data_IF_107897861482
#
_entry.id   IF_107897861482
#
_cell.length_a   1.000
_cell.length_b   1.000
_cell.length_c   1.000
_cell.angle_alpha   90.00
_cell.angle_beta   90.00
_cell.angle_gamma   90.00
#
_symmetry.space_group_name_H-M   'P 1'
#
loop_
_entity.id
_entity.type
_entity.pdbx_description
1 polymer ?
#
# COMPACT_ATOMS: atom_id res chain seq x y z
N UNK A 1 8.35 13.55 -8.38
CA UNK A 1 7.70 12.48 -8.11
C UNK A 1 7.30 11.80 -6.99
N UNK A 2 6.11 11.14 -6.67
CA UNK A 2 6.07 10.57 -5.50
C UNK A 2 5.71 9.05 -5.79
N UNK A 3 6.09 7.84 -5.16
CA UNK A 3 5.62 6.82 -5.01
C UNK A 3 4.88 5.93 -4.25
N UNK A 4 3.53 6.03 -4.49
CA UNK A 4 2.64 5.28 -3.84
C UNK A 4 2.67 3.81 -3.65
N UNK A 5 2.67 3.13 -2.47
CA UNK A 5 2.29 1.48 -2.22
C UNK A 5 1.49 1.65 -1.27
N UNK A 6 0.38 0.27 -2.19
CA UNK A 6 -0.87 -0.14 -1.73
C UNK A 6 -1.09 -1.25 -0.57
N UNK A 7 -0.98 -1.37 0.17
CA UNK A 7 -1.27 -3.32 1.12
C UNK A 7 -2.85 -2.92 1.51
N UNK A 8 -3.43 -4.29 0.52
CA UNK A 8 -4.90 -3.70 0.34
C UNK A 8 -5.57 -4.76 1.06
N UNK A 9 -7.05 -4.52 2.32
CA UNK A 9 -7.29 -4.78 3.13
C UNK A 9 -8.79 -4.39 3.02
N UNK A 10 -9.49 -5.11 3.89
CA UNK A 10 -10.86 -4.83 4.02
C UNK A 10 -11.14 -4.19 5.27
N UNK A 11 -10.25 -4.15 6.33
CA UNK A 11 -10.48 -3.66 7.82
C UNK A 11 -9.18 -3.24 8.33
N UNK A 12 -7.74 -3.40 7.48
CA UNK A 12 -6.43 -3.33 7.76
C UNK A 12 -5.63 -3.02 6.51
N UNK A 13 -5.87 -2.36 5.58
CA UNK A 13 -5.33 -2.48 4.74
C UNK A 13 -4.25 -0.82 4.66
N UNK A 14 -3.89 -0.20 4.07
CA UNK A 14 -2.83 0.55 4.25
C UNK A 14 -2.07 1.54 2.99
N UNK A 15 -2.12 2.60 2.81
CA UNK A 15 -0.70 3.13 2.06
C UNK A 15 0.16 3.75 2.34
N UNK A 16 1.23 3.80 1.75
CA UNK A 16 2.60 4.39 2.22
C UNK A 16 3.15 5.28 0.75
N UNK A 17 3.95 6.26 0.75
CA UNK A 17 4.09 6.91 0.20
C UNK A 17 6.15 7.83 0.30
N UNK A 18 6.76 7.77 -0.73
CA UNK A 18 7.85 8.10 -0.38
C UNK A 18 8.21 9.07 -1.86
N UNK A 19 9.14 9.75 -2.16
CA UNK A 19 9.47 10.52 -2.94
C UNK A 19 10.91 9.92 -3.73
N UNK A 20 11.01 10.27 -4.79
CA UNK A 20 12.14 9.61 -5.76
C UNK A 20 13.06 9.41 -5.30
N UNK A 21 13.44 10.15 -3.83
CA UNK A 21 14.56 10.07 -3.37
C UNK A 21 14.76 9.07 -2.17
N UNK A 22 13.65 8.47 -2.18
CA UNK A 22 13.09 7.01 -0.89
C UNK A 22 12.92 7.97 0.53
N UNK A 23 13.06 9.26 0.54
CA UNK A 23 12.76 10.17 1.60
C UNK A 23 10.95 9.98 1.97
N UNK A 24 10.64 9.42 3.24
CA UNK A 24 9.35 8.52 3.84
C UNK A 24 8.65 10.23 3.36
N UNK A 25 7.69 10.42 2.81
CA UNK A 25 6.37 11.23 2.56
C UNK A 25 5.35 11.81 3.59
N UNK A 26 4.46 10.36 3.17
CA UNK A 26 3.42 9.96 4.26
C UNK A 26 2.82 8.47 4.56
N UNK A 27 1.93 7.83 5.08
CA UNK A 27 1.51 6.68 5.02
C UNK A 27 0.31 6.79 6.63
N UNK A 28 -0.63 6.20 5.89
CA UNK A 28 -2.22 6.13 7.10
C UNK A 28 -2.58 4.72 7.05
N UNK A 29 -3.62 3.98 7.94
CA UNK A 29 -4.77 3.32 7.39
C UNK A 29 -5.81 3.99 6.39
N UNK A 30 -5.76 2.57 5.55
CA UNK A 30 -7.27 3.04 4.52
C UNK A 30 -8.39 3.10 5.67
N UNK A 31 -9.12 4.18 5.50
CA UNK A 31 -10.45 4.49 6.22
C UNK A 31 -11.80 3.83 5.43
N UNK A 32 -12.35 2.96 6.59
CA UNK A 32 -13.71 2.04 6.02
C UNK A 32 -14.44 2.48 7.26
N UNK A 33 -15.79 2.07 6.96
CA UNK A 33 -16.80 1.92 8.11
C UNK A 33 -17.60 0.61 7.59
N UNK A 34 -17.99 0.09 8.62
CA UNK A 34 -18.81 -1.53 8.72
C UNK A 34 -18.19 -2.33 7.45
N UNK A 35 -16.95 -2.08 7.54
CA UNK A 35 -15.96 -3.43 6.59
C UNK A 35 -15.99 -2.59 4.77
N UNK A 36 -16.57 -1.52 4.92
CA UNK A 36 -16.74 -0.56 3.42
C UNK A 36 -15.63 0.54 3.29
N UNK A 37 -14.82 0.48 2.06
CA UNK A 37 -13.70 1.40 1.98
C UNK A 37 -14.14 2.53 2.18
N UNK A 38 -14.01 4.13 2.52
CA UNK A 38 -14.53 5.34 2.21
C UNK A 38 -13.82 5.68 1.16
N UNK A 39 -14.51 5.47 -0.05
CA UNK A 39 -13.42 5.50 -1.39
C UNK A 39 -12.86 7.21 -1.28
N UNK A 40 -14.09 7.95 -0.98
CA UNK A 40 -14.36 9.25 -1.61
C UNK A 40 -13.10 9.97 -0.45
N UNK A 41 -12.86 9.47 0.99
CA UNK A 41 -11.56 9.70 1.63
C UNK A 41 -10.63 9.42 1.38
N UNK A 42 -10.50 8.17 1.02
CA UNK A 42 -9.22 7.71 0.58
C UNK A 42 -8.73 7.89 -0.87
N UNK A 43 -9.40 8.57 -1.69
CA UNK A 43 -9.11 9.32 -2.69
C UNK A 43 -8.77 10.75 -2.62
N UNK A 44 -9.15 11.62 -1.44
CA UNK A 44 -8.95 12.98 -0.81
C UNK A 44 -7.43 13.15 -0.82
N UNK A 45 -7.17 11.74 0.67
CA UNK A 45 -5.76 11.79 0.85
C UNK A 45 -4.95 11.69 -0.29
N UNK A 46 -5.20 10.25 -1.10
CA UNK A 46 -4.04 10.22 -1.97
C UNK A 46 -3.55 11.86 -3.00
N UNK A 47 -4.87 12.26 -3.51
CA UNK A 47 -5.02 13.84 -3.94
C UNK A 47 -4.21 14.72 -3.16
N UNK A 48 -4.12 15.01 -1.72
CA UNK A 48 -3.59 15.63 -0.75
C UNK A 48 -2.08 15.07 -0.54
N UNK A 49 -1.64 14.43 -0.67
CA UNK A 49 0.18 14.09 -0.37
C UNK A 49 0.80 14.23 -1.90
N UNK A 50 0.41 14.25 -3.06
CA UNK A 50 0.72 15.25 -4.10
C UNK A 50 0.64 15.96 -4.68
N UNK A 51 1.68 16.60 -4.92
CA UNK A 51 1.36 17.80 -5.56
C UNK A 51 1.49 17.51 -7.46
N UNK A 52 -0.04 18.12 -7.81
CA UNK A 52 -0.14 18.62 -9.28
C UNK A 52 1.15 18.36 -10.41
N UNK A 53 2.09 19.01 -10.11
CA UNK A 53 3.05 19.53 -10.98
C UNK A 53 3.93 18.09 -11.11
N UNK A 54 3.95 17.35 -9.59
CA UNK A 54 5.33 16.66 -9.48
C UNK A 54 4.61 15.41 -9.88
N UNK A 55 3.86 14.65 -9.85
CA UNK A 55 2.99 13.63 -10.30
C UNK A 55 3.30 12.43 -9.47
N UNK A 56 2.22 11.46 -9.71
CA UNK A 56 2.76 9.54 -8.95
C UNK A 56 3.27 8.92 -9.08
N UNK A 57 3.32 7.87 -9.12
CA UNK A 57 3.10 6.26 -9.78
C UNK A 57 2.53 5.32 -8.28
N UNK A 58 1.51 4.77 -8.46
CA UNK A 58 0.78 3.99 -7.79
C UNK A 58 1.13 2.86 -8.22
N UNK A 59 1.29 1.73 -7.44
CA UNK A 59 1.78 0.11 -7.17
C UNK A 59 0.68 -0.19 -5.61
N UNK A 60 -0.05 -1.10 -5.96
CA UNK A 60 -0.85 -2.60 -4.79
C UNK A 60 -0.23 -3.65 -5.67
N UNK A 61 0.08 -4.45 -3.94
CA UNK A 61 -0.49 -5.85 -4.21
C UNK A 61 -0.89 -6.03 -4.92
N UNK A 62 -1.10 -7.15 -5.06
CA UNK A 62 -1.50 -8.36 -6.22
C UNK A 62 -2.22 -9.16 -5.19
N UNK A 63 -3.58 -9.15 -5.19
CA UNK A 63 -4.00 -10.25 -3.87
C UNK A 63 -4.66 -11.08 -4.56
N UNK A 64 -4.83 -12.55 -3.95
CA UNK A 64 -6.14 -13.62 -4.71
C UNK A 64 -7.09 -14.03 -3.29
N UNK A 65 -7.71 -14.92 -3.33
CA UNK A 65 -8.53 -15.50 -2.58
C UNK A 65 -7.69 -16.42 -2.37
N UNK A 66 -7.64 -16.46 -0.85
CA UNK A 66 -6.94 -17.78 -0.21
C UNK A 66 -7.58 -19.18 0.13
N UNK A 67 -6.92 -20.47 -0.35
CA UNK A 67 -7.70 -21.34 -0.09
C UNK A 67 -8.37 -21.65 1.34
N UNK A 68 -9.67 -22.07 1.64
CA UNK A 68 -10.29 -22.04 2.49
C UNK A 68 -10.81 -20.87 3.47
N UNK A 69 -10.32 -19.83 2.78
CA UNK A 69 -10.66 -18.60 3.30
C UNK A 69 -12.72 -18.90 3.30
N UNK A 70 -13.14 -18.31 4.33
CA UNK A 70 -14.56 -18.28 4.25
C UNK A 70 -15.22 -17.28 3.39
N UNK A 71 -16.69 -18.14 3.09
CA UNK A 71 -17.15 -17.16 1.42
C UNK A 71 -17.60 -15.50 1.85
N UNK A 72 -17.94 -15.13 3.13
CA UNK A 72 -18.28 -13.90 3.61
C UNK A 72 -16.88 -12.95 3.79
N UNK A 73 -15.64 -13.41 4.17
CA UNK A 73 -14.69 -12.93 4.00
C UNK A 73 -13.96 -12.96 3.04
N UNK A 74 -14.18 -13.48 2.02
CA UNK A 74 -13.55 -13.70 0.47
C UNK A 74 -14.16 -12.34 -0.13
N UNK A 75 -15.66 -12.28 0.48
CA UNK A 75 -16.80 -11.67 -0.68
C UNK A 75 -16.00 -9.76 0.07
N UNK A 76 -15.92 -9.72 1.57
CA UNK A 76 -15.33 -8.32 1.90
C UNK A 76 -14.29 -8.09 1.13
N UNK A 77 -13.17 -8.96 1.35
CA UNK A 77 -12.17 -8.61 0.84
C UNK A 77 -11.53 -8.36 -0.70
N UNK A 78 -12.41 -9.16 -1.48
CA UNK A 78 -12.50 -8.97 -2.95
C UNK A 78 -13.19 -7.10 -2.87
N UNK A 79 -14.52 -6.85 -2.07
CA UNK A 79 -14.72 -5.79 -2.82
C UNK A 79 -14.16 -4.75 -2.03
N UNK A 80 -13.62 -4.92 -1.18
CA UNK A 80 -12.17 -3.63 -0.53
C UNK A 80 -11.46 -3.89 -1.60
N UNK A 81 -10.83 -4.37 -2.42
CA UNK A 81 -10.02 -4.10 -3.70
C UNK A 81 -10.42 -3.68 -4.54
N UNK A 82 -11.48 -4.07 -4.94
CA UNK A 82 -12.29 -3.62 -6.05
C UNK A 82 -12.32 -1.71 -6.03
N UNK A 83 -12.43 -1.37 -4.49
CA UNK A 83 -12.69 -0.27 -4.28
C UNK A 83 -12.02 0.63 -4.31
N UNK A 84 -10.78 0.11 -3.53
CA UNK A 84 -9.65 0.59 -3.76
C UNK A 84 -9.07 0.67 -5.36
N UNK A 85 -8.89 -0.14 -6.19
CA UNK A 85 -8.32 -0.37 -7.51
C UNK A 85 -9.51 0.38 -8.21
N UNK A 86 -10.07 0.98 -8.11
CA UNK A 86 -11.40 1.92 -8.87
C UNK A 86 -11.01 3.43 -8.58
N UNK A 87 -10.79 2.79 -7.12
CA UNK A 87 -9.94 4.84 -6.17
C UNK A 87 -8.86 5.11 -6.95
N UNK A 88 -7.55 4.12 -7.35
CA UNK A 88 -6.23 4.26 -7.70
C UNK A 88 -6.63 5.34 -9.00
N UNK A 89 -7.26 4.18 -9.58
CA UNK A 89 -7.87 4.32 -11.48
C UNK A 89 -7.84 5.80 -11.87
N UNK A 90 -9.13 6.14 -10.54
CA UNK A 90 -9.92 7.55 -10.63
C UNK A 90 -9.06 8.75 -10.02
N UNK A 91 -7.82 8.70 -9.83
CA UNK A 91 -7.01 9.56 -9.73
C UNK A 91 -6.10 10.12 -10.98
N UNK A 92 -6.73 8.86 -11.59
CA UNK A 92 -5.25 9.43 -13.22
C UNK A 92 -4.22 9.52 -12.80
N UNK A 93 -3.24 8.73 -12.11
CA UNK A 93 -2.25 8.46 -11.84
C UNK A 93 -1.70 7.24 -12.04
N UNK A 94 -0.56 7.11 -13.02
CA UNK A 94 -0.33 5.25 -13.19
C UNK A 94 -0.65 4.60 -11.94
N UNK A 95 -0.82 3.48 -12.58
CA UNK A 95 -1.75 2.80 -11.39
C UNK A 95 -1.72 1.09 -11.83
N UNK A 96 -0.18 0.18 -10.89
CA UNK A 96 0.25 -1.09 -11.27
C UNK A 96 0.08 -1.53 -10.09
N UNK A 97 -0.09 -3.07 -10.22
CA UNK A 97 0.07 -4.61 -9.61
C UNK A 97 0.96 -5.17 -9.49
N UNK A 98 1.72 -5.39 -8.65
CA UNK A 98 2.76 -6.75 -7.89
C UNK A 98 2.38 -7.54 -7.08
N UNK A 99 2.79 -8.28 -7.90
CA UNK A 99 3.05 -10.08 -6.62
C UNK A 99 3.34 -9.94 -6.10
N UNK A 100 3.17 -10.33 -4.07
CA UNK A 100 3.88 -10.48 -2.98
C UNK A 100 5.22 -11.06 -3.37
N UNK A 101 5.46 -12.19 -4.07
CA UNK A 101 6.76 -12.77 -4.38
C UNK A 101 7.63 -11.92 -5.16
N UNK A 102 7.43 -10.90 -6.21
CA UNK A 102 8.14 -10.22 -6.77
C UNK A 102 9.16 -8.97 -5.83
N UNK A 103 7.40 -8.52 -4.82
CA UNK A 103 8.31 -7.41 -3.93
C UNK A 103 9.42 -7.75 -2.37
N UNK A 104 8.20 -8.90 -2.44
CA UNK A 104 9.04 -9.74 -1.36
C UNK A 104 10.61 -10.36 -1.36
N UNK A 105 10.54 -10.75 -2.48
CA UNK A 105 11.78 -11.60 -2.93
C UNK A 105 13.04 -10.19 -3.17
N UNK A 106 12.71 -9.39 -3.65
CA UNK A 106 13.14 -8.28 -3.80
C UNK A 106 14.48 -7.57 -2.60
N UNK A 107 13.39 -7.62 -1.88
CA UNK A 107 14.01 -7.37 -0.50
C UNK A 107 14.64 -8.75 0.32
N UNK A 108 14.46 -9.67 -0.03
CA UNK A 108 14.78 -10.80 0.14
C UNK A 108 14.09 -11.20 1.77
N UNK A 109 12.55 -11.26 1.58
CA UNK A 109 12.05 -11.13 2.72
C UNK A 109 10.85 -12.28 2.43
N UNK A 110 10.61 -13.16 3.71
CA UNK A 110 9.87 -14.51 3.83
C UNK A 110 8.47 -13.91 4.06
N UNK A 111 7.95 -15.40 4.56
CA UNK A 111 6.26 -14.82 5.17
C UNK A 111 6.43 -13.75 6.72
N UNK A 112 7.39 -13.96 7.16
CA UNK A 112 7.26 -13.15 8.97
C UNK A 112 7.28 -11.77 8.45
N UNK A 113 5.74 -11.41 8.85
CA UNK A 113 5.81 -10.13 8.80
C UNK A 113 6.69 -9.30 10.01
N UNK A 114 7.54 -9.33 10.53
CA UNK A 114 8.20 -8.63 11.81
C UNK A 114 9.43 -8.38 10.57
N UNK A 115 9.79 -9.05 9.61
CA UNK A 115 10.98 -8.79 8.80
C UNK A 115 10.90 -7.69 7.52
N UNK A 116 9.60 -7.45 7.20
CA UNK A 116 8.77 -6.41 6.50
C UNK A 116 9.13 -4.75 7.74
N UNK A 117 8.31 -5.31 8.84
CA UNK A 117 8.53 -4.19 9.56
C UNK A 117 9.89 -3.83 10.41
N UNK A 118 10.56 -4.63 10.51
CA UNK A 118 11.96 -4.07 10.71
C UNK A 118 12.82 -3.67 9.63
N UNK A 119 12.90 -3.74 8.31
CA UNK A 119 13.23 -3.58 7.10
C UNK A 119 12.61 -2.14 7.01
N UNK A 120 11.66 -1.81 6.79
CA UNK A 120 10.91 -0.59 6.72
C UNK A 120 11.15 0.48 8.10
N UNK A 121 11.24 0.20 9.35
CA UNK A 121 11.87 1.08 10.09
C UNK A 121 13.22 1.49 9.57
N UNK A 122 14.32 0.62 9.46
CA UNK A 122 15.90 1.06 8.58
C UNK A 122 15.65 2.05 7.29
N UNK A 123 14.67 1.70 6.18
CA UNK A 123 14.81 2.61 5.49
C UNK A 123 13.88 3.91 5.45
N UNK A 124 12.74 3.87 6.34
CA UNK A 124 12.53 4.89 6.49
C UNK A 124 11.90 5.13 8.18
N UNK A 125 13.45 5.64 9.08
CA UNK A 125 13.29 6.71 10.06
C UNK A 125 11.81 7.07 10.37
N UNK A 126 12.23 8.14 9.45
CA UNK A 126 10.96 9.33 9.93
C UNK A 126 9.56 8.96 10.07
N UNK A 127 9.26 7.80 9.56
CA UNK A 127 7.40 6.58 9.81
C UNK A 127 7.45 6.47 10.72
N UNK A 128 5.92 6.84 10.91
CA UNK A 128 5.63 6.33 11.85
C UNK A 128 4.63 4.82 12.36
N UNK A 129 6.44 3.75 12.46
CA UNK A 129 6.12 2.38 12.12
C UNK A 129 6.74 1.96 13.34
N UNK A 130 6.34 2.54 14.99
CA UNK A 130 6.68 1.87 16.08
C UNK A 130 6.05 0.93 16.88
N UNK A 131 4.93 0.35 16.53
CA UNK A 131 3.98 -0.48 16.97
C UNK A 131 3.79 -1.64 16.07
N UNK A 132 3.98 -3.14 16.43
CA UNK A 132 3.47 -3.96 15.86
C UNK A 132 2.44 -4.11 14.87
N UNK A 133 1.17 -3.33 15.35
CA UNK A 133 0.00 -2.96 14.17
C UNK A 133 0.56 -2.14 13.19
N UNK A 134 1.91 -1.82 12.78
CA UNK A 134 2.18 -0.90 11.78
C UNK A 134 2.73 -1.69 10.80
N UNK A 135 2.57 -2.79 10.52
CA UNK A 135 2.91 -3.73 9.53
C UNK A 135 2.46 -3.28 8.37
N UNK A 136 1.39 -2.97 7.60
CA UNK A 136 0.69 -2.82 6.74
C UNK A 136 1.19 -1.64 6.45
N UNK A 137 1.48 -0.66 7.03
CA UNK A 137 2.14 0.84 6.65
C UNK A 137 3.49 0.16 6.23
N UNK A 138 4.25 0.03 6.91
CA UNK A 138 5.40 -1.35 6.59
C UNK A 138 5.47 -1.83 5.35
N UNK A 139 4.58 -2.32 5.28
CA UNK A 139 4.34 -3.22 3.98
C UNK A 139 4.20 -2.68 2.13
N UNK A 140 2.90 -1.10 2.76
CA UNK A 140 2.91 -0.65 1.45
C UNK A 140 4.25 0.70 1.20
N UNK A 141 4.55 1.08 2.61
CA UNK A 141 6.13 1.77 1.90
C UNK A 141 7.40 1.13 1.18
N UNK A 142 6.95 -0.34 1.67
CA UNK A 142 8.07 -1.46 0.56
C UNK A 142 7.64 -1.84 -0.51
N UNK A 143 6.30 -1.74 -0.52
CA UNK A 143 5.87 -1.85 -2.21
C UNK A 143 5.87 -0.72 -2.77
N UNK A 144 6.07 0.64 -2.42
CA UNK A 144 6.41 2.17 -3.08
C UNK A 144 8.04 2.27 -3.25
N UNK A 145 9.05 1.72 -2.31
CA UNK A 145 9.88 1.29 -2.53
C UNK A 145 10.45 0.66 -3.43
N UNK A 146 10.22 -0.35 -3.90
CA UNK A 146 10.08 -1.67 -4.90
C UNK A 146 9.49 -1.00 -6.50
N UNK A 147 8.81 -0.51 -6.52
CA UNK A 147 8.42 0.08 -7.39
C UNK A 147 9.21 1.38 -8.03
N UNK A 148 9.86 1.66 -6.61
CA UNK A 148 10.59 3.12 -7.61
C UNK A 148 11.90 2.38 -7.90
N UNK A 149 12.38 1.60 -7.21
CA UNK A 149 13.47 0.89 -7.62
C UNK A 149 13.82 -0.17 -8.66
N UNK A 150 12.59 -0.37 -9.21
CA UNK A 150 12.28 -1.35 -10.43
C UNK A 150 11.81 -0.38 -11.77
N UNK A 151 11.90 0.42 -11.46
CA UNK A 151 11.14 1.57 -12.72
C UNK A 151 12.07 2.62 -13.06
N UNK A 152 13.14 2.96 -11.68
CA UNK A 152 14.66 3.88 -12.42
C UNK A 152 15.26 3.51 -13.28
#
# INVERSE_FOLDING_TARGET
MIYIGIDAGSVSGALGAIDHDSNYVSSFMIDHKDKHILALVFKSRILSIVDPREGAQICMEQVHAMPKQGISSTWNFARAVGVISAVCELTNYPFHLVSPQKWKGYFGLTADKNEALDLARKLFPKAPLKLKKDINRAEALLIAEYWRQANV
#
